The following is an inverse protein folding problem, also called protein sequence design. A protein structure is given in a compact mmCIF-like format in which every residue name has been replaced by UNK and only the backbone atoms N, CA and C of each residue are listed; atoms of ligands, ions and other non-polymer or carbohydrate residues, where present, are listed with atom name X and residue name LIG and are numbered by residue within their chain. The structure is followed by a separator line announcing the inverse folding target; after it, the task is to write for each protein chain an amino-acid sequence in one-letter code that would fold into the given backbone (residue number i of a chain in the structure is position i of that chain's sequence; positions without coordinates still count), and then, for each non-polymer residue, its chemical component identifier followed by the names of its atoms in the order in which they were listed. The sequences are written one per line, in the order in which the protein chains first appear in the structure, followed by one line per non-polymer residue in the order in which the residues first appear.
data_IF_637474884779
#
_entry.id   IF_637474884779
#
_cell.length_a   1.000
_cell.length_b   1.000
_cell.length_c   1.000
_cell.angle_alpha   90.00
_cell.angle_beta   90.00
_cell.angle_gamma   90.00
#
_symmetry.space_group_name_H-M   'P 1'
#
loop_
_entity.id
_entity.type
_entity.pdbx_description
1 polymer ?
#
# COMPACT_ATOMS: atom_id res chain seq x y z
N UNK A 1 11.01 -9.87 -101.93
CA UNK A 1 12.44 -10.55 -101.69
C UNK A 1 13.44 -9.57 -100.56
N UNK A 2 13.11 -9.96 -99.44
CA UNK A 2 13.13 -11.33 -98.62
C UNK A 2 12.76 -11.33 -97.10
N UNK A 3 11.53 -11.50 -96.26
CA UNK A 3 11.89 -12.35 -95.17
C UNK A 3 12.87 -12.20 -93.75
N UNK A 4 12.14 -12.25 -92.74
CA UNK A 4 12.35 -12.81 -91.55
C UNK A 4 13.40 -12.48 -90.66
N UNK A 5 12.57 -11.66 -89.16
CA UNK A 5 13.19 -12.72 -88.09
C UNK A 5 13.41 -11.74 -87.15
N UNK A 6 12.58 -11.48 -86.23
CA UNK A 6 11.82 -12.07 -85.45
C UNK A 6 13.44 -12.43 -84.40
N UNK A 7 13.51 -11.93 -82.98
CA UNK A 7 13.21 -12.75 -81.99
C UNK A 7 14.47 -12.07 -80.59
N UNK A 8 13.85 -11.75 -79.68
CA UNK A 8 15.03 -11.34 -78.17
C UNK A 8 15.06 -10.13 -78.14
N UNK A 9 14.87 -9.29 -77.44
CA UNK A 9 14.85 -8.44 -76.30
C UNK A 9 13.28 -7.73 -75.94
N UNK A 10 13.65 -8.19 -74.35
CA UNK A 10 13.26 -7.66 -73.41
C UNK A 10 11.47 -6.42 -73.54
N UNK A 11 10.50 -7.62 -72.97
CA UNK A 11 9.53 -7.05 -72.00
C UNK A 11 9.69 -7.37 -70.75
N UNK A 12 9.81 -6.86 -69.92
CA UNK A 12 9.35 -6.42 -68.87
C UNK A 12 7.99 -6.54 -68.02
N UNK A 13 8.05 -7.42 -67.12
CA UNK A 13 6.74 -8.27 -66.18
C UNK A 13 6.85 -8.90 -65.10
N UNK A 14 6.87 -8.27 -64.34
CA UNK A 14 6.80 -9.01 -63.43
C UNK A 14 5.27 -9.72 -62.93
N UNK A 15 5.18 -10.80 -62.61
CA UNK A 15 4.62 -10.86 -61.01
C UNK A 15 5.17 -12.06 -60.36
N UNK A 16 4.72 -12.18 -58.49
CA UNK A 16 4.53 -13.23 -58.01
C UNK A 16 6.58 -13.28 -57.11
N UNK A 17 6.43 -12.14 -56.07
CA UNK A 17 7.10 -12.78 -54.94
C UNK A 17 6.63 -13.64 -53.91
N UNK A 18 6.59 -15.12 -53.90
CA UNK A 18 6.04 -16.00 -53.28
C UNK A 18 6.48 -15.04 -51.27
N UNK A 19 5.45 -15.66 -50.20
CA UNK A 19 5.65 -15.05 -48.90
C UNK A 19 6.74 -16.21 -48.47
N UNK A 20 7.45 -15.97 -48.00
CA UNK A 20 8.41 -17.32 -47.42
C UNK A 20 7.92 -17.85 -46.73
N UNK A 21 7.76 -19.18 -46.32
CA UNK A 21 7.36 -19.81 -45.35
C UNK A 21 8.01 -20.11 -43.72
N UNK A 22 6.76 -20.31 -42.92
CA UNK A 22 7.44 -19.88 -41.99
C UNK A 22 8.25 -20.78 -41.11
N UNK A 23 9.29 -20.81 -40.48
CA UNK A 23 10.18 -21.98 -39.92
C UNK A 23 9.51 -22.20 -38.58
N UNK A 24 8.89 -23.26 -38.43
CA UNK A 24 8.47 -23.96 -37.55
C UNK A 24 9.79 -24.42 -36.70
N UNK A 25 10.21 -23.87 -35.50
CA UNK A 25 11.41 -24.03 -34.59
C UNK A 25 10.09 -24.64 -33.84
N UNK A 26 9.94 -26.28 -33.68
CA UNK A 26 9.75 -27.27 -32.76
C UNK A 26 10.48 -26.97 -31.36
N UNK A 27 10.13 -25.99 -30.23
CA UNK A 27 10.65 -25.69 -29.05
C UNK A 27 10.37 -27.32 -28.28
N UNK A 28 11.33 -28.06 -27.99
CA UNK A 28 10.92 -29.22 -27.10
C UNK A 28 10.58 -28.44 -25.77
N UNK A 29 9.19 -29.07 -25.72
CA UNK A 29 8.75 -28.12 -23.97
C UNK A 29 10.04 -29.57 -23.03
N UNK A 30 11.16 -29.12 -22.62
CA UNK A 30 11.56 -30.16 -21.20
C UNK A 30 10.74 -29.33 -20.19
N UNK A 31 9.85 -30.59 -19.51
CA UNK A 31 9.48 -30.13 -18.22
C UNK A 31 10.05 -29.12 -16.89
N UNK A 32 9.93 -28.17 -16.41
CA UNK A 32 10.97 -27.59 -15.75
C UNK A 32 11.12 -28.87 -14.32
N UNK A 33 12.43 -29.05 -13.73
CA UNK A 33 12.22 -30.11 -12.71
C UNK A 33 11.96 -30.06 -11.80
N UNK A 34 11.44 -30.70 -10.50
CA UNK A 34 10.98 -30.68 -9.24
C UNK A 34 10.95 -29.79 -8.80
N UNK A 35 10.24 -28.93 -8.00
CA UNK A 35 10.40 -28.18 -6.77
C UNK A 35 10.73 -28.90 -5.52
N UNK A 36 11.96 -29.35 -4.69
CA UNK A 36 12.40 -30.00 -3.51
C UNK A 36 11.18 -28.91 -2.32
N UNK A 37 10.47 -30.20 -1.86
CA UNK A 37 9.36 -29.70 -0.83
C UNK A 37 10.13 -28.91 0.48
N UNK A 38 9.70 -27.38 0.67
CA UNK A 38 10.11 -26.56 2.00
C UNK A 38 10.41 -27.63 3.16
N UNK A 39 11.24 -27.00 3.95
CA UNK A 39 11.61 -28.38 5.04
C UNK A 39 10.97 -27.80 6.31
N UNK A 40 10.58 -28.81 7.33
CA UNK A 40 9.68 -28.69 8.56
C UNK A 40 9.89 -27.53 9.02
N UNK A 41 9.12 -26.78 9.96
CA UNK A 41 9.05 -25.69 10.83
C UNK A 41 9.94 -25.95 11.96
N UNK A 42 10.88 -25.73 12.63
CA UNK A 42 11.79 -25.72 13.67
C UNK A 42 11.07 -25.33 14.68
N UNK A 43 10.87 -26.07 15.75
CA UNK A 43 9.71 -25.84 16.85
C UNK A 43 10.72 -25.37 17.80
N UNK A 44 10.83 -24.31 18.76
CA UNK A 44 11.66 -23.68 19.57
C UNK A 44 11.69 -25.14 21.25
N UNK A 45 12.71 -24.76 21.32
CA UNK A 45 13.12 -26.06 22.46
C UNK A 45 12.46 -25.63 23.71
N UNK A 46 11.39 -26.92 24.61
CA UNK A 46 10.85 -26.42 25.43
C UNK A 46 11.48 -26.05 27.05
N UNK A 47 10.97 -24.98 27.61
CA UNK A 47 12.29 -24.71 28.92
C UNK A 47 12.49 -25.68 29.68
N UNK A 48 13.51 -25.87 30.23
CA UNK A 48 14.15 -26.95 31.43
C UNK A 48 13.85 -26.83 32.45
N UNK A 49 13.02 -27.59 33.03
CA UNK A 49 12.63 -27.06 34.86
C UNK A 49 14.47 -27.32 35.37
N UNK A 50 14.47 -25.82 36.39
CA UNK A 50 14.94 -26.35 37.35
C UNK A 50 14.56 -26.61 38.22
N UNK A 51 14.66 -27.74 39.55
CA UNK A 51 14.68 -28.18 40.43
C UNK A 51 15.75 -28.18 41.26
N UNK A 52 15.30 -27.43 42.31
CA UNK A 52 16.15 -27.34 43.50
C UNK A 52 15.95 -26.43 44.43
N UNK A 53 15.73 -26.21 46.23
CA UNK A 53 16.03 -27.37 46.77
C UNK A 53 15.40 -27.03 48.09
N UNK A 54 14.71 -27.62 48.99
CA UNK A 54 14.22 -27.18 50.31
C UNK A 54 15.05 -27.23 51.34
N UNK A 55 14.98 -26.70 52.05
CA UNK A 55 15.80 -26.30 53.74
C UNK A 55 14.89 -25.61 54.75
N UNK A 56 14.11 -26.09 55.16
CA UNK A 56 14.18 -26.19 57.01
C UNK A 56 14.33 -24.93 57.77
N UNK A 57 13.03 -24.91 58.60
CA UNK A 57 12.10 -25.43 60.00
C UNK A 57 12.59 -25.09 61.23
N UNK A 58 11.60 -24.86 61.81
CA UNK A 58 11.19 -24.50 63.15
C UNK A 58 10.60 -23.20 63.45
N UNK A 59 9.49 -22.41 64.32
CA UNK A 59 9.11 -23.10 65.49
C UNK A 59 8.07 -22.30 65.70
N UNK A 60 6.69 -23.18 66.33
CA UNK A 60 5.59 -22.90 66.91
C UNK A 60 5.63 -21.91 68.11
N UNK A 61 4.59 -20.87 67.94
CA UNK A 61 3.79 -20.44 69.33
C UNK A 61 2.15 -20.42 69.29
N UNK A 62 1.84 -21.10 69.91
CA UNK A 62 0.21 -20.66 69.62
C UNK A 62 0.42 -19.90 71.65
N UNK A 63 -0.37 -18.51 70.83
CA UNK A 63 -0.90 -18.01 72.45
C UNK A 63 -2.19 -17.03 72.08
N UNK A 64 -3.04 -17.22 72.86
CA UNK A 64 -4.20 -16.27 72.54
C UNK A 64 -4.68 -15.53 73.65
N UNK A 65 -5.45 -14.72 73.25
CA UNK A 65 -5.96 -13.37 73.65
C UNK A 65 -5.13 -11.80 74.11
N UNK A 66 -5.49 -11.01 73.46
CA UNK A 66 -6.28 -9.53 74.42
C UNK A 66 -6.62 -8.24 73.22
N UNK A 67 -7.68 -8.29 73.05
CA UNK A 67 -8.18 -6.85 72.99
C UNK A 67 -7.85 -6.06 72.20
N UNK A 68 -8.46 -5.23 71.03
CA UNK A 68 -8.50 -3.66 70.91
C UNK A 68 -7.38 -2.82 69.86
N UNK A 69 -7.70 -2.85 68.90
CA UNK A 69 -7.74 -1.51 68.53
C UNK A 69 -7.71 -1.33 66.91
N UNK A 70 -8.56 -1.15 66.17
CA UNK A 70 -8.86 -1.09 64.81
C UNK A 70 -8.19 0.51 64.55
N UNK A 71 -7.31 0.69 63.59
CA UNK A 71 -6.92 2.03 63.43
C UNK A 71 -8.02 2.57 61.79
N UNK A 72 -8.75 3.25 62.85
CA UNK A 72 -9.61 4.08 61.52
C UNK A 72 -8.41 4.92 60.31
N UNK A 73 -8.51 4.00 59.14
CA UNK A 73 -7.52 4.47 57.99
C UNK A 73 -8.86 5.09 57.32
N UNK A 74 -8.78 6.70 57.60
CA UNK A 74 -9.69 7.51 56.50
C UNK A 74 -9.24 6.93 55.16
N UNK A 75 -10.14 6.43 54.57
CA UNK A 75 -10.51 5.80 53.07
C UNK A 75 -10.95 7.55 52.49
N UNK A 76 -9.54 8.19 52.13
CA UNK A 76 -10.22 9.02 51.29
C UNK A 76 -10.96 8.87 50.00
N UNK A 77 -12.06 9.47 50.08
CA UNK A 77 -12.97 9.19 48.53
C UNK A 77 -12.12 9.77 47.01
N UNK A 78 -12.06 8.90 46.85
CA UNK A 78 -11.41 9.25 44.96
C UNK A 78 -13.08 10.36 44.39
N UNK A 79 -12.83 11.39 45.03
CA UNK A 79 -14.31 12.29 44.07
C UNK A 79 -13.73 12.10 42.59
N UNK A 80 -14.16 11.37 42.24
CA UNK A 80 -14.05 11.29 40.64
C UNK A 80 -14.70 12.82 40.03
N UNK A 81 -13.79 13.34 39.77
CA UNK A 81 -14.14 14.62 39.25
C UNK A 81 -15.18 14.38 37.32
N UNK A 82 -16.04 15.02 37.54
CA UNK A 82 -17.23 14.83 36.23
C UNK A 82 -16.19 14.96 35.40
N UNK A 83 -16.10 13.94 34.55
CA UNK A 83 -15.37 13.63 33.23
C UNK A 83 -15.72 14.80 32.24
N UNK A 84 -15.07 16.02 32.31
CA UNK A 84 -15.43 17.43 31.58
C UNK A 84 -14.80 16.98 30.13
N UNK A 85 -16.30 17.03 29.40
CA UNK A 85 -16.60 16.72 28.11
C UNK A 85 -15.60 17.00 27.66
N UNK A 86 -14.93 16.33 26.77
CA UNK A 86 -13.66 16.34 25.84
C UNK A 86 -13.78 17.69 24.84
N UNK A 87 -13.67 18.40 25.05
CA UNK A 87 -13.53 19.29 23.69
C UNK A 87 -13.38 18.96 22.38
N UNK A 88 -15.06 19.04 22.12
CA UNK A 88 -15.21 18.84 20.67
C UNK A 88 -14.66 19.56 19.61
N UNK A 89 -13.35 19.65 19.63
CA UNK A 89 -12.65 20.22 18.78
C UNK A 89 -13.51 19.72 17.33
N UNK A 90 -14.04 20.69 16.83
CA UNK A 90 -14.89 20.34 15.58
C UNK A 90 -13.63 19.81 14.44
N UNK A 91 -13.85 18.68 14.23
CA UNK A 91 -12.82 17.97 13.57
C UNK A 91 -12.71 19.00 12.12
N UNK A 92 -12.02 19.29 11.85
CA UNK A 92 -11.23 20.23 10.69
C UNK A 92 -11.34 18.97 9.31
N UNK A 93 -12.63 18.53 8.72
CA UNK A 93 -12.58 17.89 7.42
C UNK A 93 -11.97 18.22 6.44
N UNK A 94 -10.44 17.86 6.84
CA UNK A 94 -9.57 17.76 5.62
C UNK A 94 -9.85 16.84 4.48
N UNK A 95 -10.08 17.76 3.32
CA UNK A 95 -10.40 17.44 1.90
C UNK A 95 -9.56 16.62 1.40
N UNK A 96 -9.65 15.54 0.34
CA UNK A 96 -8.91 15.17 -0.64
C UNK A 96 -8.04 16.06 -1.12
N UNK A 97 -8.91 16.73 -1.88
CA UNK A 97 -8.28 17.80 -2.64
C UNK A 97 -7.00 18.19 -1.69
N UNK A 98 -7.05 18.70 -0.67
CA UNK A 98 -6.18 19.91 0.09
C UNK A 98 -5.31 18.68 0.59
N UNK A 99 -5.74 17.37 0.91
CA UNK A 99 -3.93 16.71 1.37
C UNK A 99 -3.36 16.31 0.32
N UNK A 100 -4.23 16.44 -1.43
CA UNK A 100 -3.22 15.98 -2.78
C UNK A 100 -2.10 17.47 -2.72
N UNK A 101 -2.68 18.85 -2.48
CA UNK A 101 -2.08 19.54 -2.51
C UNK A 101 -0.82 20.48 -1.82
N UNK A 102 -1.43 19.67 -0.22
CA UNK A 102 0.05 19.22 0.54
C UNK A 102 1.02 18.38 1.03
N UNK A 103 0.81 17.23 -0.15
CA UNK A 103 1.37 16.07 -0.61
C UNK A 103 2.78 16.65 -1.57
N UNK A 104 2.11 16.94 -2.58
CA UNK A 104 2.09 17.57 -3.95
C UNK A 104 3.63 18.85 -3.46
N UNK A 105 2.95 19.51 -2.53
CA UNK A 105 4.18 20.94 -1.81
C UNK A 105 5.49 20.08 -1.31
N UNK A 106 5.12 19.23 -0.49
CA UNK A 106 6.21 17.86 0.49
C UNK A 106 6.58 17.28 -1.10
N UNK A 107 6.68 17.11 -2.09
CA UNK A 107 7.51 16.15 -2.41
C UNK A 107 6.93 14.58 -2.60
N UNK A 108 5.59 14.07 -2.07
CA UNK A 108 5.44 13.37 -1.78
C UNK A 108 4.88 12.14 -3.32
N UNK A 109 5.10 11.26 -3.36
CA UNK A 109 5.06 10.29 -4.39
C UNK A 109 3.68 9.64 -4.28
N UNK A 110 3.39 9.30 -2.69
CA UNK A 110 2.43 8.53 -2.53
C UNK A 110 1.41 8.84 -1.27
N UNK A 111 0.57 9.10 -1.30
CA UNK A 111 -0.63 9.00 -0.17
C UNK A 111 -0.85 8.02 0.40
N UNK A 112 -0.97 7.30 1.30
CA UNK A 112 -1.95 6.35 2.32
C UNK A 112 -2.61 6.21 3.31
N UNK A 113 -3.62 6.07 2.42
CA UNK A 113 -5.06 6.10 3.53
C UNK A 113 -5.74 5.09 4.13
N UNK A 114 -5.50 4.42 5.49
CA UNK A 114 -6.55 3.42 5.71
C UNK A 114 -7.34 3.84 7.07
N UNK A 115 -8.34 3.31 7.05
CA UNK A 115 -8.90 2.84 8.00
C UNK A 115 -8.45 2.65 9.60
N UNK A 116 -8.30 3.35 10.78
CA UNK A 116 -8.03 3.26 11.63
C UNK A 116 -6.49 3.64 12.36
N UNK A 117 -5.87 4.19 10.71
CA UNK A 117 -4.30 4.30 10.86
C UNK A 117 -4.34 5.68 10.19
N UNK A 118 -2.81 6.45 11.09
CA UNK A 118 -2.29 7.63 10.60
C UNK A 118 -2.36 8.07 9.16
N UNK A 119 -2.54 8.78 8.62
CA UNK A 119 -2.24 9.18 6.89
C UNK A 119 -0.76 9.32 6.92
N UNK A 120 -0.38 8.89 5.62
CA UNK A 120 0.94 8.33 5.59
C UNK A 120 1.55 9.43 4.22
N UNK A 121 2.66 10.27 3.90
CA UNK A 121 3.28 10.34 2.66
C UNK A 121 4.42 9.64 2.16
N UNK A 122 4.35 9.14 0.93
CA UNK A 122 5.83 8.18 0.84
C UNK A 122 6.69 9.76 0.33
N UNK A 123 7.69 9.95 0.68
CA UNK A 123 8.69 11.42 0.34
C UNK A 123 9.91 10.35 0.21
N UNK A 124 10.58 10.68 -1.42
CA UNK A 124 11.42 10.24 -1.36
C UNK A 124 11.65 8.70 -1.22
N UNK A 125 10.85 8.22 -1.41
CA UNK A 125 11.16 6.71 -0.40
C UNK A 125 10.80 6.14 0.43
N UNK A 126 10.82 6.83 1.57
CA UNK A 126 10.46 7.19 2.88
C UNK A 126 8.72 7.11 3.19
N UNK A 127 8.60 6.45 4.06
CA UNK A 127 6.93 6.81 4.28
C UNK A 127 6.93 7.55 6.06
N UNK A 128 6.52 9.35 5.82
CA UNK A 128 6.70 9.97 7.22
C UNK A 128 4.71 10.08 7.41
N UNK A 129 4.81 9.73 8.29
CA UNK A 129 3.57 10.35 8.58
C UNK A 129 3.40 11.60 8.89
N UNK A 130 1.37 11.95 8.62
CA UNK A 130 0.98 13.40 8.54
C UNK A 130 0.22 12.75 10.24
N UNK A 131 1.03 13.15 11.01
CA UNK A 131 -0.14 13.39 12.78
C UNK A 131 -0.97 14.49 12.68
N UNK A 132 -1.00 15.57 11.62
CA UNK A 132 -2.25 16.64 11.80
C UNK A 132 -3.34 15.90 11.39
N UNK A 133 -3.43 15.43 10.48
CA UNK A 133 -4.64 15.01 9.89
C UNK A 133 -5.70 13.88 10.40
N UNK A 134 -4.82 13.19 12.24
CA UNK A 134 -5.14 12.44 12.79
C UNK A 134 -5.48 10.77 11.60
N UNK A 135 -6.19 10.16 13.03
CA UNK A 135 -6.39 8.40 12.74
C UNK A 135 -7.78 8.60 11.94
N UNK A 136 -7.80 8.14 10.30
CA UNK A 136 -8.53 8.04 9.80
C UNK A 136 -9.94 7.02 9.88
N UNK A 137 -11.29 7.68 10.39
CA UNK A 137 -12.04 6.90 10.91
C UNK A 137 -12.83 6.13 9.77
N UNK A 138 -13.76 5.05 9.95
CA UNK A 138 -14.67 4.29 8.78
C UNK A 138 -15.54 6.20 8.02
N UNK A 139 -16.16 6.52 9.51
CA UNK A 139 -17.02 7.67 8.26
C UNK A 139 -16.62 8.67 7.13
N UNK A 140 -15.20 9.11 7.94
CA UNK A 140 -14.53 9.98 7.21
C UNK A 140 -13.47 9.23 5.91
N UNK A 141 -13.68 7.93 5.74
CA UNK A 141 -13.33 7.41 4.59
C UNK A 141 -14.54 6.77 3.44
N UNK A 142 -16.21 6.52 4.14
CA UNK A 142 -16.67 7.09 3.35
C UNK A 142 -17.03 8.52 2.35
N UNK A 143 -16.93 9.49 3.62
CA UNK A 143 -16.62 10.61 2.87
C UNK A 143 -15.51 10.89 2.04
N UNK A 144 -14.38 9.96 1.94
CA UNK A 144 -13.10 10.59 1.05
C UNK A 144 -13.43 9.49 -0.26
N UNK A 145 -14.56 8.40 -0.12
CA UNK A 145 -14.92 7.88 -1.20
C UNK A 145 -15.64 8.46 -2.13
N UNK A 146 -16.98 9.48 -1.21
CA UNK A 146 -17.85 9.93 -1.99
C UNK A 146 -17.01 10.89 -2.83
N UNK A 147 -16.17 11.74 -2.04
CA UNK A 147 -15.44 12.96 -2.44
C UNK A 147 -14.61 12.60 -4.01
N UNK A 148 -14.29 11.67 -4.25
CA UNK A 148 -13.46 10.86 -5.39
C UNK A 148 -13.97 10.06 -6.72
N UNK A 149 -15.12 9.04 -6.09
CA UNK A 149 -15.66 8.49 -6.96
C UNK A 149 -17.22 8.78 -7.41
N UNK A 150 -17.87 8.12 -8.29
CA UNK A 150 -18.40 8.59 -9.16
C UNK A 150 -19.71 7.40 -8.11
N UNK A 151 -20.97 7.62 -8.19
CA UNK A 151 -21.71 6.66 -7.53
C UNK A 151 -21.45 5.56 -7.68
N UNK A 152 -21.53 5.21 -9.07
CA UNK A 152 -21.47 4.33 -10.12
C UNK A 152 -20.23 3.28 -9.72
N UNK A 153 -19.45 4.24 -9.38
CA UNK A 153 -17.78 3.24 -8.95
C UNK A 153 -17.83 2.92 -7.27
N UNK A 154 -18.36 3.44 -6.62
CA UNK A 154 -19.25 3.30 -5.02
C UNK A 154 -19.70 1.95 -5.26
N UNK A 155 -20.79 2.10 -6.02
CA UNK A 155 -21.30 0.79 -6.25
C UNK A 155 -20.27 -0.45 -6.76
N UNK A 156 -19.26 -0.59 -7.38
CA UNK A 156 -18.85 -1.11 -8.13
C UNK A 156 -17.49 -1.51 -6.58
N UNK A 157 -16.99 -0.59 -6.08
CA UNK A 157 -16.49 -1.40 -4.74
C UNK A 157 -16.93 -1.60 -4.41
N UNK A 158 -18.34 -1.56 -3.43
CA UNK A 158 -18.75 -2.23 -2.62
C UNK A 158 -19.34 -3.49 -3.09
N UNK A 159 -19.49 -4.03 -3.88
CA UNK A 159 -19.37 -4.88 -4.69
C UNK A 159 -17.73 -6.19 -4.85
N UNK A 160 -17.07 -5.15 -5.39
CA UNK A 160 -15.64 -5.87 -5.90
C UNK A 160 -14.90 -6.25 -4.66
N UNK A 161 -14.92 -4.57 -3.63
CA UNK A 161 -13.77 -4.46 -2.70
C UNK A 161 -12.38 -3.75 -3.42
N UNK A 162 -12.47 -3.56 -4.43
CA UNK A 162 -11.33 -2.92 -4.91
C UNK A 162 -11.95 -1.75 -6.14
N UNK A 163 -10.74 -1.08 -6.54
CA UNK A 163 -10.94 -0.07 -7.73
C UNK A 163 -10.07 0.62 -7.88
N UNK A 164 -10.05 0.80 -9.67
CA UNK A 164 -8.45 1.68 -9.80
C UNK A 164 -9.15 2.67 -10.46
N UNK A 165 -8.88 4.33 -10.05
CA UNK A 165 -8.99 5.48 -10.87
C UNK A 165 -8.22 6.17 -11.17
N UNK A 166 -8.40 7.09 -11.45
CA UNK A 166 -7.89 8.04 -12.37
C UNK A 166 -8.64 9.18 -11.87
N UNK A 167 -7.77 10.21 -11.35
CA UNK A 167 -8.35 11.76 -10.85
C UNK A 167 -7.09 12.74 -11.38
N UNK A 168 -7.74 13.97 -12.15
CA UNK A 168 -7.18 14.65 -12.60
C UNK A 168 -7.29 16.35 -11.91
N UNK A 169 -6.58 16.90 -11.39
CA UNK A 169 -6.54 18.03 -10.93
C UNK A 169 -5.87 19.38 -11.87
N UNK A 170 -6.75 19.87 -12.61
CA UNK A 170 -5.90 20.95 -13.21
C UNK A 170 -5.17 21.70 -13.16
N UNK A 171 -4.07 21.99 -13.51
CA UNK A 171 -3.36 22.90 -13.21
C UNK A 171 -1.89 22.31 -12.65
N UNK A 172 -1.58 21.16 -12.16
CA UNK A 172 -1.03 20.66 -11.61
C UNK A 172 -0.95 19.31 -11.40
N UNK A 173 -1.44 18.79 -11.22
CA UNK A 173 -1.02 17.06 -11.36
C UNK A 173 -2.08 15.82 -11.63
N UNK A 174 -2.27 14.93 -11.94
CA UNK A 174 -2.69 13.60 -11.64
C UNK A 174 -2.68 12.75 -11.13
N UNK A 175 -3.26 12.11 -10.09
CA UNK A 175 -3.37 10.84 -9.22
C UNK A 175 -3.80 9.64 -10.40
N UNK A 176 -3.28 8.71 -9.96
CA UNK A 176 -3.46 7.25 -9.75
C UNK A 176 -4.21 6.82 -8.62
N UNK A 177 -5.17 6.55 -8.64
CA UNK A 177 -6.33 6.19 -7.00
C UNK A 177 -6.09 4.83 -7.07
N UNK A 178 -6.03 4.22 -6.20
CA UNK A 178 -6.31 2.23 -6.21
C UNK A 178 -7.56 2.57 -4.57
N UNK A 179 -8.33 1.98 -4.38
CA UNK A 179 -9.46 2.04 -3.47
C UNK A 179 -9.32 0.28 -3.39
N UNK A 180 -9.27 -0.25 -1.98
CA UNK A 180 -9.31 -1.49 -2.04
C UNK A 180 -9.82 -1.88 -0.40
N UNK A 181 -10.34 -3.18 -0.16
CA UNK A 181 -10.64 -3.27 1.52
C UNK A 181 -9.60 -3.88 1.78
N UNK A 182 -9.56 -4.32 3.32
CA UNK A 182 -8.69 -4.86 4.01
C UNK A 182 -9.18 -5.52 5.26
N UNK A 183 -8.44 -6.50 6.03
CA UNK A 183 -8.81 -7.10 7.32
C UNK A 183 -9.23 -5.84 8.23
N UNK A 184 -8.46 -4.80 8.00
CA UNK A 184 -9.06 -3.63 9.54
C UNK A 184 -9.59 -2.79 8.55
N UNK A 185 -10.05 -2.67 7.62
CA UNK A 185 -11.02 -1.79 7.22
C UNK A 185 -10.56 -1.07 5.69
N UNK A 186 -11.41 -0.24 5.02
CA UNK A 186 -10.89 0.19 3.53
C UNK A 186 -9.29 0.93 3.96
N UNK A 187 -9.16 0.93 2.65
CA UNK A 187 -7.73 1.80 2.49
C UNK A 187 -8.11 2.41 0.89
N UNK A 188 -7.21 3.61 0.70
CA UNK A 188 -7.18 4.61 -0.89
C UNK A 188 -5.50 4.76 -0.40
N UNK A 189 -4.86 4.42 -1.94
CA UNK A 189 -3.79 4.91 -2.09
C UNK A 189 -3.76 5.89 -3.52
N UNK A 190 -2.86 7.47 -3.11
CA UNK A 190 -3.51 8.18 -4.13
C UNK A 190 -1.42 7.62 -4.52
N UNK A 191 -1.34 7.58 -6.06
CA UNK A 191 -0.20 7.90 -6.44
C UNK A 191 0.15 9.40 -7.73
N UNK A 192 0.58 10.31 -7.04
CA UNK A 192 1.30 11.56 -7.64
C UNK A 192 1.49 11.67 -8.70
N UNK A 193 1.21 12.09 -9.63
CA UNK A 193 1.86 11.85 -11.44
C UNK A 193 2.02 13.74 -11.59
N UNK A 194 3.19 14.26 -11.44
CA UNK A 194 3.31 15.88 -11.89
C UNK A 194 2.96 15.56 -13.44
N UNK A 195 2.45 17.25 -13.90
CA UNK A 195 2.50 17.64 -15.34
C UNK A 195 3.76 18.07 -16.16
N UNK A 196 4.01 18.28 -15.28
CA UNK A 196 5.51 18.26 -15.49
C UNK A 196 6.46 17.00 -15.78
N UNK A 197 7.03 16.33 -17.51
CA UNK A 197 8.02 15.60 -17.32
C UNK A 197 9.10 15.75 -17.77
N UNK A 198 10.08 15.32 -16.79
CA UNK A 198 11.47 15.38 -16.95
C UNK A 198 12.55 15.36 -17.91
N UNK A 199 13.11 16.85 -18.31
CA UNK A 199 14.18 16.14 -19.47
C UNK A 199 15.54 15.09 -19.29
N UNK A 200 15.57 14.65 -20.32
CA UNK A 200 16.48 13.72 -20.24
C UNK A 200 17.94 14.07 -19.61
N UNK A 201 18.35 15.70 -19.25
CA UNK A 201 19.35 16.01 -18.97
C UNK A 201 18.75 16.06 -17.20
N UNK A 202 17.43 16.67 -16.75
CA UNK A 202 17.06 16.66 -15.43
C UNK A 202 17.50 15.75 -14.86
N UNK A 203 17.35 14.33 -15.27
CA UNK A 203 16.96 13.21 -14.89
C UNK A 203 18.35 12.48 -14.35
N UNK A 204 19.67 13.20 -14.82
CA UNK A 204 21.21 12.95 -14.68
C UNK A 204 21.40 11.50 -15.35
N UNK A 205 20.40 11.20 -16.72
CA UNK A 205 20.86 9.94 -17.52
C UNK A 205 22.12 10.18 -18.48
N UNK A 206 22.67 9.07 -18.88
CA UNK A 206 23.67 9.30 -19.61
C UNK A 206 23.20 9.55 -20.94
N UNK A 207 24.51 11.00 -21.60
CA UNK A 207 23.87 11.43 -23.13
C UNK A 207 23.58 10.24 -24.33
N UNK A 208 24.10 8.95 -24.11
CA UNK A 208 23.92 8.10 -24.84
C UNK A 208 22.12 7.56 -25.35
N UNK A 209 21.73 8.06 -24.23
CA UNK A 209 20.14 7.87 -24.40
C UNK A 209 19.22 8.60 -25.04
N UNK A 210 19.71 9.96 -25.59
CA UNK A 210 19.05 10.81 -26.15
C UNK A 210 19.44 10.40 -27.56
N UNK A 211 20.26 9.35 -27.93
CA UNK A 211 19.81 8.67 -29.74
C UNK A 211 19.01 7.38 -29.60
N UNK A 212 18.06 7.58 -28.60
CA UNK A 212 17.26 5.98 -28.62
C UNK A 212 16.00 6.76 -28.67
N UNK A 213 15.46 8.30 -28.02
CA UNK A 213 14.11 8.13 -27.76
C UNK A 213 14.20 9.67 -29.14
#
# INVERSE_FOLDING_TARGET
MTQLNQDDRANREMPMGGRPPNASTRIQSEAPPPIAPPPPPMHPPAPRMMTRQASQSSHLNVNSQSESQVPTQQYATPTVAPWTAASSQAIAVNTIEQMVRDAHNKDASDIHLRVGEVIRFRIRGAMTIQSEYGTITPDQFKGYLEEILSPKQIENFEETMELDAAIYYPGFLRCRVNCFESLTGGGIVFRLIPLDVPTIDGLGLPPVLKNFI
#
